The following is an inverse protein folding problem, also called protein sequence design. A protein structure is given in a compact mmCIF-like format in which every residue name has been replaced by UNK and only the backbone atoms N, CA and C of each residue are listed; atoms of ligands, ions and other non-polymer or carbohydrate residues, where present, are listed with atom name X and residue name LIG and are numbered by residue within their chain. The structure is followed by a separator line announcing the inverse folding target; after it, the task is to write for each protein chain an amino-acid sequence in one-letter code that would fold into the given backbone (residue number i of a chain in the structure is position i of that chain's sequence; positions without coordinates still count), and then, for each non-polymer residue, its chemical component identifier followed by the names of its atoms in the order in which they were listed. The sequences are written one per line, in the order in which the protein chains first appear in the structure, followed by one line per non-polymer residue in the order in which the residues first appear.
data_IF_039286506060
#
_entry.id   IF_039286506060
#
_cell.length_a   1.000
_cell.length_b   1.000
_cell.length_c   1.000
_cell.angle_alpha   90.00
_cell.angle_beta   90.00
_cell.angle_gamma   90.00
#
_symmetry.space_group_name_H-M   'P 1'
#
loop_
_entity.id
_entity.type
_entity.pdbx_description
1 polymer ?
#
# COMPACT_ATOMS: atom_id res chain seq x y z
N UNK A 1 19.42 44.88 -14.85
CA UNK A 1 19.04 43.32 -13.85
C UNK A 1 17.59 43.20 -13.63
N UNK A 2 17.47 42.26 -14.50
CA UNK A 2 15.95 41.65 -15.21
C UNK A 2 15.10 40.60 -14.39
N UNK A 3 13.88 40.95 -14.45
CA UNK A 3 12.99 40.35 -13.82
C UNK A 3 12.85 39.07 -14.41
N UNK A 4 13.34 38.43 -15.42
CA UNK A 4 13.36 37.29 -15.73
C UNK A 4 14.71 36.17 -14.50
N UNK A 5 15.49 36.72 -14.01
CA UNK A 5 16.80 36.24 -13.24
C UNK A 5 15.25 36.34 -11.65
N UNK A 6 14.45 37.06 -11.71
CA UNK A 6 13.70 36.94 -10.63
C UNK A 6 12.84 35.87 -10.45
N UNK A 7 12.11 35.50 -12.07
CA UNK A 7 10.95 34.53 -12.53
C UNK A 7 11.93 32.95 -12.12
N UNK A 8 13.35 33.23 -12.67
CA UNK A 8 14.10 31.44 -12.44
C UNK A 8 14.08 31.20 -10.80
N UNK A 9 14.59 32.61 -9.87
CA UNK A 9 15.26 32.34 -8.59
C UNK A 9 13.71 32.01 -8.09
N UNK A 10 12.23 32.67 -8.34
CA UNK A 10 10.96 32.15 -7.43
C UNK A 10 10.47 30.64 -8.18
N UNK A 11 10.91 30.06 -8.96
CA UNK A 11 10.89 29.39 -9.99
C UNK A 11 11.56 27.65 -9.09
N UNK A 12 13.26 28.03 -8.81
CA UNK A 12 14.08 27.42 -8.49
C UNK A 12 13.76 27.53 -6.39
N UNK A 13 13.40 28.51 -6.16
CA UNK A 13 12.84 28.15 -4.32
C UNK A 13 11.03 27.45 -4.31
N UNK A 14 10.61 27.30 -5.63
CA UNK A 14 9.28 26.80 -5.31
C UNK A 14 9.43 25.05 -5.32
N UNK A 15 10.63 24.77 -6.22
CA UNK A 15 11.18 23.25 -6.55
C UNK A 15 11.88 22.97 -5.09
N UNK A 16 12.55 23.80 -4.59
CA UNK A 16 13.16 23.14 -2.78
C UNK A 16 11.91 22.68 -2.29
N UNK A 17 10.59 23.60 -2.24
CA UNK A 17 9.49 23.34 -1.54
C UNK A 17 8.56 22.59 -1.69
N UNK A 18 8.30 22.28 -3.14
CA UNK A 18 8.12 21.20 -3.30
C UNK A 18 8.93 19.47 -3.82
N UNK A 19 9.85 19.42 -3.71
CA UNK A 19 11.17 18.63 -3.29
C UNK A 19 10.26 17.54 -2.39
N UNK A 20 10.02 18.13 -1.00
CA UNK A 20 9.51 17.33 0.42
C UNK A 20 8.07 16.95 0.08
N UNK A 21 7.24 17.60 -1.45
CA UNK A 21 6.14 17.43 -1.44
C UNK A 21 5.86 16.59 -2.20
N UNK A 22 6.95 15.72 -3.06
CA UNK A 22 6.92 14.72 -4.28
C UNK A 22 6.95 13.61 -3.14
N UNK A 23 6.77 12.97 -2.48
CA UNK A 23 7.01 12.09 -1.31
C UNK A 23 6.63 10.65 -2.58
N UNK A 24 5.39 10.56 -3.43
CA UNK A 24 5.11 9.84 -4.39
C UNK A 24 5.58 9.77 -5.79
N UNK A 25 6.78 8.81 -5.95
CA UNK A 25 7.18 8.87 -7.64
C UNK A 25 5.68 8.47 -7.98
N UNK A 26 5.18 7.84 -7.86
CA UNK A 26 3.79 7.22 -8.16
C UNK A 26 2.87 7.97 -9.01
N UNK A 27 2.39 8.89 -8.00
CA UNK A 27 1.57 10.02 -8.38
C UNK A 27 1.71 11.01 -9.76
N UNK A 28 3.40 11.52 -10.02
CA UNK A 28 4.14 12.41 -10.74
C UNK A 28 3.98 11.94 -11.69
N UNK A 29 4.35 10.57 -11.60
CA UNK A 29 4.48 9.37 -13.52
C UNK A 29 2.82 9.48 -13.60
N UNK A 30 1.77 9.43 -13.03
CA UNK A 30 0.44 9.17 -13.42
C UNK A 30 0.08 10.76 -14.05
N UNK A 31 0.17 11.97 -13.37
CA UNK A 31 -0.02 13.25 -13.58
C UNK A 31 0.66 13.20 -15.38
N UNK A 32 1.69 12.80 -15.40
CA UNK A 32 2.54 13.11 -16.48
C UNK A 32 2.33 11.59 -17.46
N UNK A 33 1.64 10.79 -17.21
CA UNK A 33 1.17 9.95 -18.54
C UNK A 33 -0.30 10.32 -18.49
N UNK A 34 -1.03 10.85 -17.97
CA UNK A 34 -2.70 11.71 -18.18
C UNK A 34 -2.20 13.10 -19.60
N UNK A 35 -1.49 13.78 -19.06
CA UNK A 35 -0.78 15.16 -19.85
C UNK A 35 -0.31 14.87 -21.23
N UNK A 36 0.47 13.15 -21.30
CA UNK A 36 1.14 12.85 -22.66
C UNK A 36 -0.21 11.89 -23.04
N UNK A 37 -1.11 11.90 -22.87
CA UNK A 37 -2.39 11.21 -23.23
C UNK A 37 -3.20 12.59 -24.04
N UNK A 38 -3.71 13.28 -23.37
CA UNK A 38 -4.03 14.81 -23.61
C UNK A 38 -3.44 14.88 -24.31
N UNK A 39 -2.13 15.06 -24.53
CA UNK A 39 -1.29 15.69 -26.11
C UNK A 39 -1.40 14.91 -27.37
N UNK A 40 -1.60 13.79 -26.94
CA UNK A 40 -1.64 12.36 -27.98
C UNK A 40 -3.58 12.83 -28.58
N UNK A 41 -4.55 13.05 -27.78
CA UNK A 41 -5.60 12.75 -28.39
C UNK A 41 -5.98 14.00 -29.10
N UNK A 42 -5.09 15.64 -28.80
CA UNK A 42 -5.28 16.90 -29.61
C UNK A 42 -4.39 16.76 -30.62
N UNK A 43 -2.88 16.02 -30.76
CA UNK A 43 -2.81 15.61 -32.28
C UNK A 43 -3.37 14.97 -32.97
N UNK A 44 -4.01 13.45 -32.54
CA UNK A 44 -4.86 13.24 -33.17
C UNK A 44 -6.19 14.14 -34.11
N UNK A 45 -6.64 14.80 -33.04
CA UNK A 45 -7.48 15.81 -33.68
C UNK A 45 -7.30 16.60 -35.01
N UNK A 46 -5.93 17.54 -34.57
CA UNK A 46 -5.27 18.13 -35.74
C UNK A 46 -4.81 17.71 -36.75
N UNK A 47 -4.57 16.55 -36.87
CA UNK A 47 -4.29 15.42 -37.92
C UNK A 47 -5.89 15.19 -38.88
N UNK A 48 -6.95 15.19 -37.97
CA UNK A 48 -8.33 14.60 -38.49
C UNK A 48 -8.36 15.90 -39.04
N UNK A 49 -8.61 17.51 -38.13
CA UNK A 49 -8.93 18.78 -38.93
C UNK A 49 -7.96 18.81 -40.28
N UNK A 50 -7.13 18.71 -40.70
CA UNK A 50 -6.01 18.82 -41.52
C UNK A 50 -6.91 18.15 -42.56
N UNK A 51 -7.12 16.70 -41.94
CA UNK A 51 -7.55 15.87 -43.62
C UNK A 51 -8.70 16.16 -44.05
N UNK A 52 -9.76 16.93 -42.80
CA UNK A 52 -10.95 17.32 -43.37
C UNK A 52 -10.58 18.43 -44.18
N UNK A 53 -9.76 19.49 -44.22
CA UNK A 53 -9.74 20.55 -44.60
C UNK A 53 -8.98 20.18 -46.08
N UNK A 54 -8.00 19.14 -46.29
CA UNK A 54 -7.78 18.91 -47.28
C UNK A 54 -8.95 18.44 -48.23
N UNK A 55 -9.51 17.72 -47.67
CA UNK A 55 -11.04 16.77 -48.33
C UNK A 55 -11.69 17.98 -48.94
N UNK A 56 -11.93 19.38 -48.19
CA UNK A 56 -12.73 20.02 -48.56
C UNK A 56 -12.25 20.48 -49.58
N UNK A 57 -11.40 20.86 -49.97
CA UNK A 57 -10.03 21.34 -51.32
C UNK A 57 -10.58 20.29 -52.36
N UNK A 58 -10.19 19.26 -52.20
CA UNK A 58 -10.32 17.95 -53.43
C UNK A 58 -11.93 18.34 -53.67
N UNK A 59 -12.91 18.28 -52.55
CA UNK A 59 -14.35 18.29 -53.32
C UNK A 59 -14.22 19.69 -54.43
N UNK A 60 -13.78 20.85 -53.98
CA UNK A 60 -13.83 22.08 -54.72
C UNK A 60 -13.03 22.15 -56.05
N UNK A 61 -11.80 21.33 -55.96
CA UNK A 61 -11.39 20.87 -57.40
C UNK A 61 -11.99 20.06 -58.08
N UNK A 62 -12.57 18.74 -57.43
CA UNK A 62 -13.52 17.96 -58.31
C UNK A 62 -14.83 19.06 -59.04
N UNK A 63 -15.76 19.65 -58.05
CA UNK A 63 -16.43 20.87 -58.99
C UNK A 63 -16.35 21.93 -59.80
N UNK A 64 -15.12 22.27 -59.91
CA UNK A 64 -14.51 23.06 -60.87
C UNK A 64 -13.87 22.32 -62.19
N UNK A 65 -13.52 21.24 -61.88
CA UNK A 65 -13.48 20.10 -63.00
C UNK A 65 -14.35 19.78 -63.98
N UNK A 66 -15.60 19.38 -63.26
CA UNK A 66 -16.71 18.69 -63.97
C UNK A 66 -17.05 20.26 -64.54
N UNK A 67 -17.10 21.92 -63.71
CA UNK A 67 -17.82 22.82 -64.52
C UNK A 67 -16.73 22.64 -65.80
N UNK A 68 -15.59 22.65 -65.92
CA UNK A 68 -14.53 22.91 -66.99
C UNK A 68 -14.62 21.97 -68.69
N UNK A 69 -15.09 20.84 -67.31
CA UNK A 69 -15.77 19.64 -68.40
C UNK A 69 -16.85 19.78 -69.37
N UNK A 70 -18.06 20.17 -68.57
CA UNK A 70 -19.17 21.09 -69.32
C UNK A 70 -18.73 21.99 -70.09
N UNK A 71 -18.16 23.36 -69.70
CA UNK A 71 -17.45 24.13 -70.82
C UNK A 71 -16.91 23.73 -71.77
N UNK A 72 -16.10 22.57 -72.02
CA UNK A 72 -15.15 21.99 -72.86
C UNK A 72 -16.22 21.37 -74.09
N UNK A 73 -17.57 20.55 -73.66
CA UNK A 73 -18.29 19.93 -74.35
C UNK A 73 -19.66 21.15 -74.76
N UNK A 74 -19.76 22.17 -74.20
CA UNK A 74 -20.28 23.29 -74.81
C UNK A 74 -19.24 24.28 -76.06
N UNK A 75 -18.20 23.63 -75.81
CA UNK A 75 -16.91 24.51 -76.74
C UNK A 75 -17.23 23.63 -78.27
N UNK A 76 -17.45 22.08 -77.91
CA UNK A 76 -17.14 21.27 -78.59
C UNK A 76 -18.73 21.39 -79.82
N UNK A 77 -19.55 21.62 -79.12
CA UNK A 77 -20.87 21.62 -79.90
C UNK A 77 -21.10 22.99 -80.35
N UNK A 78 -20.36 23.96 -80.28
CA UNK A 78 -20.39 25.77 -80.50
C UNK A 78 -19.87 25.07 -82.22
N UNK A 79 -18.08 24.47 -81.76
CA UNK A 79 -17.20 24.64 -82.92
C UNK A 79 -18.29 23.26 -84.45
N UNK A 80 -19.06 22.12 -83.55
CA UNK A 80 -20.41 21.36 -84.53
C UNK A 80 -21.44 22.38 -85.21
N UNK A 81 -21.48 23.57 -84.68
CA UNK A 81 -22.26 24.43 -85.47
C UNK A 81 -22.12 25.68 -85.70
N UNK A 82 -20.39 25.50 -86.15
CA UNK A 82 -19.93 26.80 -86.63
C UNK A 82 -20.04 27.90 -86.19
N UNK A 83 -20.51 27.41 -84.83
CA UNK A 83 -20.66 29.20 -83.86
C UNK A 83 -18.88 29.50 -82.99
N UNK A 84 -18.14 29.83 -83.75
CA UNK A 84 -16.91 29.69 -83.30
C UNK A 84 -16.64 31.11 -82.12
N UNK A 85 -17.31 32.17 -82.33
CA UNK A 85 -17.93 32.85 -81.12
C UNK A 85 -18.34 32.62 -79.88
N UNK A 86 -18.87 31.55 -79.61
CA UNK A 86 -19.47 30.53 -78.54
C UNK A 86 -18.49 29.85 -78.20
N UNK A 87 -17.76 29.21 -78.78
CA UNK A 87 -16.73 28.43 -78.74
C UNK A 87 -15.46 29.01 -78.13
N UNK A 88 -14.94 29.98 -78.38
CA UNK A 88 -14.20 31.15 -78.07
C UNK A 88 -14.33 31.63 -76.12
N UNK A 89 -15.43 31.94 -76.23
CA UNK A 89 -16.17 32.17 -74.72
C UNK A 89 -16.29 31.16 -74.33
N UNK A 90 -16.77 30.03 -74.30
CA UNK A 90 -16.69 29.08 -73.23
C UNK A 90 -15.25 28.28 -73.49
N UNK A 91 -14.33 28.44 -74.09
CA UNK A 91 -12.74 28.30 -73.90
C UNK A 91 -12.16 29.72 -72.76
N UNK A 92 -12.59 30.46 -72.99
CA UNK A 92 -12.18 31.31 -71.92
C UNK A 92 -12.65 30.79 -70.35
N UNK A 93 -13.98 30.95 -70.63
CA UNK A 93 -14.57 30.90 -69.09
C UNK A 93 -13.45 29.10 -68.78
N UNK A 94 -13.44 28.68 -69.32
CA UNK A 94 -12.83 26.84 -69.05
C UNK A 94 -11.29 27.48 -68.37
N UNK A 95 -10.88 28.13 -69.22
CA UNK A 95 -9.13 28.76 -68.93
C UNK A 95 -9.24 29.78 -67.41
N UNK A 96 -10.16 30.27 -67.11
CA UNK A 96 -10.20 30.76 -65.69
C UNK A 96 -10.66 30.17 -64.95
N UNK A 97 -11.62 28.83 -65.16
CA UNK A 97 -11.91 27.42 -63.95
C UNK A 97 -10.70 26.70 -64.05
N UNK A 98 -9.53 26.62 -65.47
CA UNK A 98 -8.15 25.57 -64.64
C UNK A 98 -7.68 26.37 -63.94
N UNK A 99 -7.09 27.96 -64.03
CA UNK A 99 -6.38 28.81 -63.19
C UNK A 99 -6.52 28.06 -61.62
N UNK A 100 -7.96 28.37 -61.48
CA UNK A 100 -8.37 28.52 -60.15
C UNK A 100 -7.93 26.94 -59.78
N UNK A 101 -8.87 25.75 -60.38
CA UNK A 101 -7.92 24.27 -60.17
C UNK A 101 -6.76 24.29 -59.92
N UNK A 102 -5.59 25.01 -60.74
CA UNK A 102 -4.24 24.75 -60.34
C UNK A 102 -4.05 25.44 -58.94
N UNK A 103 -4.60 26.48 -59.01
CA UNK A 103 -4.58 27.08 -57.29
C UNK A 103 -4.81 26.11 -55.71
N UNK A 104 -5.79 25.41 -56.11
CA UNK A 104 -6.58 24.52 -55.22
C UNK A 104 -5.78 23.35 -55.31
N UNK A 105 -5.29 22.88 -56.67
CA UNK A 105 -4.29 21.75 -56.46
C UNK A 105 -2.85 21.93 -55.76
N UNK A 106 -2.38 23.27 -55.38
CA UNK A 106 -1.07 23.93 -54.53
C UNK A 106 -1.54 23.60 -53.03
N UNK A 107 -2.50 24.16 -52.60
CA UNK A 107 -3.37 24.09 -51.49
C UNK A 107 -3.48 22.69 -50.90
N UNK A 108 -4.08 21.66 -51.89
CA UNK A 108 -4.02 20.07 -51.60
C UNK A 108 -2.76 19.72 -51.60
N UNK A 109 -1.76 19.90 -52.10
CA UNK A 109 -0.68 19.27 -52.05
C UNK A 109 0.23 19.53 -51.20
N UNK A 110 0.25 21.26 -50.72
CA UNK A 110 0.67 21.42 -49.12
C UNK A 110 -0.40 20.63 -47.50
N UNK A 111 -1.59 20.84 -48.15
CA UNK A 111 -2.29 20.11 -47.06
C UNK A 111 -1.99 19.01 -46.82
N UNK A 112 -1.46 17.77 -47.91
CA UNK A 112 -0.96 16.28 -47.97
C UNK A 112 0.30 16.69 -47.16
N UNK A 113 0.97 17.44 -47.58
CA UNK A 113 2.13 17.26 -46.86
C UNK A 113 2.22 17.79 -45.70
N UNK A 114 1.41 18.31 -45.06
CA UNK A 114 1.30 18.74 -43.63
C UNK A 114 0.50 17.36 -42.98
N UNK A 115 -0.39 16.83 -43.62
CA UNK A 115 -1.02 15.66 -43.32
C UNK A 115 -0.22 14.68 -42.71
N UNK A 116 0.62 14.55 -43.43
CA UNK A 116 1.77 13.58 -43.60
C UNK A 116 2.65 13.60 -42.35
N UNK A 117 3.19 14.57 -42.55
CA UNK A 117 3.90 15.31 -41.56
C UNK A 117 3.69 14.99 -39.80
N UNK A 118 2.10 15.83 -39.82
CA UNK A 118 2.01 15.20 -38.31
C UNK A 118 1.01 14.04 -38.12
N UNK A 119 0.78 13.28 -39.20
CA UNK A 119 0.53 11.63 -39.00
C UNK A 119 1.97 10.87 -38.53
N UNK A 120 2.84 11.46 -38.79
CA UNK A 120 4.46 10.61 -38.70
C UNK A 120 4.84 11.22 -37.12
N UNK A 121 4.57 12.30 -36.94
CA UNK A 121 4.44 13.12 -35.18
C UNK A 121 3.47 12.30 -34.56
N UNK A 122 2.32 12.28 -34.91
CA UNK A 122 1.23 11.39 -34.03
C UNK A 122 1.93 9.88 -33.91
N UNK A 123 2.49 9.34 -34.82
CA UNK A 123 2.38 8.14 -34.46
C UNK A 123 3.97 7.91 -33.86
N UNK A 124 4.91 8.79 -33.89
CA UNK A 124 6.43 8.54 -33.27
C UNK A 124 6.05 9.35 -31.49
N UNK A 125 4.65 10.65 -31.55
CA UNK A 125 4.32 10.51 -30.04
C UNK A 125 3.47 9.64 -29.12
N UNK A 126 2.97 8.51 -30.02
CA UNK A 126 2.38 7.41 -29.82
C UNK A 126 3.15 6.21 -29.34
N UNK A 127 3.74 6.09 -29.77
CA UNK A 127 5.31 5.13 -29.14
C UNK A 127 5.67 5.82 -28.18
N UNK A 128 5.97 6.83 -27.88
CA UNK A 128 6.84 7.26 -26.72
C UNK A 128 5.73 7.50 -25.52
N UNK A 129 4.49 7.49 -25.64
CA UNK A 129 3.67 7.35 -24.33
C UNK A 129 3.62 6.05 -24.12
N UNK A 130 3.24 5.00 -24.91
CA UNK A 130 3.26 3.51 -24.91
C UNK A 130 5.05 3.26 -24.19
N UNK A 131 5.94 3.56 -24.26
CA UNK A 131 6.84 3.56 -24.02
C UNK A 131 6.69 4.35 -22.31
N UNK A 132 6.29 5.52 -22.31
CA UNK A 132 6.33 6.28 -20.77
C UNK A 132 5.08 5.02 -20.22
N UNK A 133 4.13 4.68 -20.44
CA UNK A 133 3.69 3.59 -19.45
C UNK A 133 4.22 2.32 -18.97
N UNK A 134 5.09 1.95 -20.10
CA UNK A 134 5.50 0.46 -19.45
C UNK A 134 6.09 0.96 -18.12
N UNK A 135 7.32 2.00 -18.83
CA UNK A 135 8.59 2.96 -17.64
C UNK A 135 7.64 3.25 -16.53
N UNK A 136 6.90 3.55 -16.30
CA UNK A 136 5.99 4.38 -15.50
C UNK A 136 5.24 3.12 -14.48
N UNK A 137 4.63 1.44 -14.88
CA UNK A 137 4.88 0.92 -14.37
C UNK A 137 5.85 0.48 -13.55
N UNK A 138 6.53 0.06 -14.43
CA UNK A 138 8.17 -0.90 -13.53
C UNK A 138 8.55 -0.05 -12.63
N UNK A 139 8.46 1.18 -12.75
CA UNK A 139 8.34 2.32 -11.66
C UNK A 139 7.93 1.92 -10.58
N UNK A 140 6.28 2.27 -10.52
CA UNK A 140 5.43 2.12 -9.76
C UNK A 140 5.84 0.74 -8.88
N UNK A 141 6.06 -0.83 -9.22
CA UNK A 141 6.19 -2.05 -8.77
C UNK A 141 7.75 -2.09 -8.18
N UNK A 142 8.85 -1.36 -8.65
CA UNK A 142 9.96 -1.06 -8.01
C UNK A 142 10.12 0.17 -6.63
N UNK A 143 9.78 1.15 -6.68
CA UNK A 143 8.69 1.68 -5.57
C UNK A 143 8.45 0.72 -4.37
N UNK A 144 7.69 0.49 -4.73
CA UNK A 144 6.66 -1.03 -3.71
C UNK A 144 7.27 -1.83 -3.19
N UNK A 145 8.25 -2.67 -3.73
CA UNK A 145 9.24 -2.93 -3.79
C UNK A 145 10.30 -3.19 -2.68
N UNK A 146 10.98 -1.51 -3.22
CA UNK A 146 11.50 -1.09 -2.04
C UNK A 146 11.30 -0.34 -0.54
N UNK A 147 9.77 0.40 -1.08
CA UNK A 147 8.86 0.67 0.27
C UNK A 147 8.65 -0.81 1.04
N UNK A 148 8.45 -1.89 0.68
CA UNK A 148 7.85 -3.18 1.62
C UNK A 148 9.48 -3.57 2.12
N UNK A 149 10.37 -3.83 1.63
CA UNK A 149 11.94 -4.36 1.77
C UNK A 149 12.14 -3.59 2.76
N UNK A 150 12.21 -1.88 2.89
CA UNK A 150 12.32 -1.02 4.37
C UNK A 150 11.37 -1.36 5.29
N UNK A 151 10.12 -1.41 4.90
CA UNK A 151 9.15 -2.25 6.30
C UNK A 151 10.02 -3.48 7.09
N UNK A 152 10.22 -4.21 6.48
CA UNK A 152 10.70 -5.68 6.89
C UNK A 152 11.60 -5.25 7.74
N UNK A 153 12.82 -4.72 6.92
CA UNK A 153 14.02 -4.20 7.66
C UNK A 153 13.64 -3.76 9.22
N UNK A 154 12.98 -2.49 9.22
CA UNK A 154 12.69 -1.85 10.50
C UNK A 154 11.75 -2.45 11.31
N UNK A 155 11.06 -3.45 10.62
CA UNK A 155 10.00 -4.27 11.64
C UNK A 155 11.05 -5.55 12.01
N UNK A 156 12.42 -5.75 11.38
CA UNK A 156 13.69 -7.07 11.88
C UNK A 156 14.54 -6.01 12.79
N UNK A 157 14.92 -4.59 12.52
CA UNK A 157 15.60 -4.02 13.47
C UNK A 157 14.86 -3.91 14.88
N UNK A 158 13.54 -3.23 14.76
CA UNK A 158 12.69 -3.09 15.96
C UNK A 158 12.49 -4.44 17.11
N UNK A 159 12.61 -5.98 16.48
CA UNK A 159 12.19 -7.17 16.85
C UNK A 159 13.75 -7.21 17.31
N UNK A 160 14.78 -6.65 16.88
CA UNK A 160 16.35 -6.87 17.33
C UNK A 160 16.64 -5.83 18.17
N UNK A 161 15.99 -5.34 18.74
CA UNK A 161 16.00 -4.28 19.57
C UNK A 161 14.84 -5.17 20.77
N UNK A 162 14.11 -5.35 20.53
CA UNK A 162 13.22 -6.08 21.81
C UNK A 162 13.82 -7.79 22.30
N UNK A 163 14.31 -8.46 21.66
CA UNK A 163 15.16 -9.34 21.63
C UNK A 163 16.75 -9.18 22.21
N UNK A 164 17.33 -8.38 21.94
CA UNK A 164 18.36 -7.71 22.90
C UNK A 164 17.93 -7.70 24.27
N UNK A 165 17.24 -6.97 24.53
CA UNK A 165 16.24 -6.71 25.73
C UNK A 165 16.17 -7.94 26.56
N UNK A 166 15.23 -8.85 26.08
CA UNK A 166 14.67 -9.88 26.13
C UNK A 166 16.65 -11.26 26.94
N UNK A 167 17.56 -11.24 25.88
CA UNK A 167 18.64 -11.58 26.16
C UNK A 167 19.80 -10.93 27.53
N UNK A 168 19.51 -9.81 27.52
CA UNK A 168 19.78 -9.23 29.28
C UNK A 168 19.18 -9.58 30.29
N UNK A 169 17.88 -9.68 30.04
CA UNK A 169 17.39 -10.56 31.11
C UNK A 169 17.34 -11.29 31.56
N UNK A 170 17.79 -12.24 30.34
CA UNK A 170 17.79 -13.81 30.60
C UNK A 170 19.20 -14.30 31.42
N UNK A 171 20.40 -13.28 30.68
CA UNK A 171 21.18 -13.24 31.45
C UNK A 171 21.55 -12.86 33.07
N UNK A 172 20.63 -11.67 33.55
CA UNK A 172 20.74 -11.35 34.71
C UNK A 172 19.84 -12.80 35.42
N UNK A 173 18.92 -12.77 34.81
CA UNK A 173 18.42 -14.05 35.82
C UNK A 173 19.61 -15.32 36.29
N UNK A 174 20.14 -15.44 35.23
CA UNK A 174 21.15 -16.95 35.11
C UNK A 174 22.52 -16.39 36.24
N UNK A 175 22.78 -14.95 35.99
CA UNK A 175 23.81 -14.33 36.83
C UNK A 175 22.81 -14.29 38.40
N UNK A 176 22.15 -14.26 38.72
CA UNK A 176 21.59 -14.76 39.86
C UNK A 176 21.02 -15.51 40.64
N UNK A 177 20.99 -16.35 39.89
CA UNK A 177 21.17 -17.86 40.08
C UNK A 177 22.41 -18.85 40.35
N UNK A 178 23.24 -18.32 39.36
CA UNK A 178 24.45 -18.75 39.81
C UNK A 178 25.12 -18.29 41.22
N UNK A 179 24.91 -16.75 41.58
CA UNK A 179 24.82 -16.10 42.65
C UNK A 179 24.38 -17.04 43.82
N UNK A 180 23.24 -16.88 44.05
CA UNK A 180 22.25 -17.96 44.77
C UNK A 180 22.63 -19.31 44.40
N UNK A 181 23.19 -20.23 43.96
CA UNK A 181 23.72 -21.27 43.56
C UNK A 181 25.43 -21.24 45.20
N UNK A 182 25.84 -20.48 44.18
CA UNK A 182 27.39 -20.32 45.04
C UNK A 182 27.35 -19.53 46.63
N UNK A 183 26.34 -18.46 47.19
CA UNK A 183 25.75 -18.39 48.52
C UNK A 183 25.37 -19.99 49.00
N UNK A 184 24.66 -20.53 48.49
CA UNK A 184 24.22 -21.83 48.91
C UNK A 184 25.00 -22.95 49.34
N UNK A 185 26.31 -22.84 48.44
CA UNK A 185 27.23 -23.95 48.11
C UNK A 185 28.42 -23.55 49.78
N UNK A 186 28.52 -21.70 49.57
CA UNK A 186 29.56 -21.20 50.63
C UNK A 186 28.53 -21.25 52.10
N UNK A 187 27.41 -21.24 52.00
CA UNK A 187 26.44 -21.76 53.39
C UNK A 187 26.95 -23.05 53.86
N UNK A 188 26.33 -24.03 52.74
CA UNK A 188 27.26 -25.69 52.86
C UNK A 188 28.28 -26.06 53.69
N UNK A 189 29.88 -24.94 52.91
CA UNK A 189 30.77 -24.85 53.46
C UNK A 189 31.20 -24.40 55.04
N UNK A 190 30.49 -23.38 55.49
CA UNK A 190 30.13 -23.12 56.52
C UNK A 190 29.82 -23.96 57.97
N UNK A 191 28.75 -24.61 56.89
CA UNK A 191 28.17 -25.46 58.33
C UNK A 191 28.99 -26.55 58.53
N UNK A 192 29.89 -27.17 57.11
CA UNK A 192 30.58 -28.45 57.43
C UNK A 192 32.08 -28.12 58.00
N UNK A 193 32.49 -26.85 57.91
CA UNK A 193 33.74 -26.06 58.47
C UNK A 193 33.44 -25.83 60.04
N UNK A 194 32.25 -25.60 60.17
CA UNK A 194 31.65 -25.73 61.65
C UNK A 194 32.05 -24.06 62.46
N UNK A 195 32.10 -22.99 61.23
CA UNK A 195 32.31 -21.61 61.57
C UNK A 195 30.90 -21.25 61.87
N UNK A 196 29.39 -22.07 61.32
CA UNK A 196 28.20 -21.32 61.26
C UNK A 196 27.42 -22.47 62.47
N UNK A 197 27.51 -21.45 63.92
CA UNK A 197 26.86 -22.81 64.48
C UNK A 197 25.66 -23.38 64.08
N UNK A 198 25.16 -24.83 63.86
CA UNK A 198 24.31 -25.63 63.14
C UNK A 198 22.78 -25.36 64.20
N UNK A 199 21.85 -24.73 64.17
CA UNK A 199 21.07 -24.38 65.12
C UNK A 199 19.94 -25.85 64.79
N UNK A 200 20.53 -26.34 64.28
CA UNK A 200 19.73 -27.71 63.56
C UNK A 200 20.79 -29.02 64.03
N UNK A 201 21.75 -29.16 64.47
CA UNK A 201 22.92 -30.32 65.06
C UNK A 201 22.25 -30.16 66.68
N UNK A 202 21.95 -31.59 67.18
CA UNK A 202 22.03 -32.13 68.11
C UNK A 202 21.86 -32.14 69.58
N UNK A 203 23.42 -30.92 69.39
CA UNK A 203 24.08 -30.78 70.37
C UNK A 203 24.01 -29.16 71.45
N UNK A 204 23.40 -28.34 70.60
CA UNK A 204 22.63 -27.24 71.54
C UNK A 204 21.59 -26.87 71.63
N UNK A 205 20.73 -28.35 72.23
CA UNK A 205 19.35 -28.25 72.56
C UNK A 205 19.08 -27.77 74.17
N UNK A 206 19.81 -27.27 75.00
CA UNK A 206 19.90 -27.62 76.61
C UNK A 206 18.89 -26.72 77.30
N UNK A 207 18.85 -25.12 76.37
CA UNK A 207 17.72 -24.29 77.21
C UNK A 207 16.60 -24.26 76.29
N UNK A 208 15.84 -24.59 75.12
CA UNK A 208 14.38 -24.59 74.66
C UNK A 208 13.78 -25.98 75.06
N UNK A 209 14.63 -27.18 75.38
CA UNK A 209 14.06 -27.92 75.99
C UNK A 209 13.35 -27.86 77.77
N UNK A 210 14.92 -27.39 78.68
CA UNK A 210 14.21 -27.05 79.45
C UNK A 210 12.93 -26.02 79.31
N UNK A 211 12.97 -24.87 78.50
CA UNK A 211 11.95 -23.81 78.46
C UNK A 211 10.41 -24.88 78.02
N UNK A 212 10.79 -25.55 77.23
CA UNK A 212 9.13 -26.46 76.38
C UNK A 212 9.16 -27.20 77.72
N UNK A 213 10.29 -28.19 78.60
CA UNK A 213 9.37 -28.77 79.95
C UNK A 213 8.88 -28.17 80.97
N UNK A 214 9.74 -26.74 80.87
CA UNK A 214 8.78 -25.90 81.67
C UNK A 214 7.09 -25.17 81.35
N UNK A 215 7.05 -25.26 79.92
CA UNK A 215 5.49 -25.40 80.05
C UNK A 215 5.15 -26.53 79.74
N UNK A 216 5.47 -27.82 79.51
CA UNK A 216 4.77 -28.73 79.47
C UNK A 216 3.93 -29.09 80.83
N UNK A 217 4.90 -28.93 82.02
CA UNK A 217 5.07 -28.96 83.48
C UNK A 217 3.53 -28.16 83.77
N UNK A 218 3.80 -27.08 83.66
CA UNK A 218 2.67 -26.37 83.43
C UNK A 218 1.45 -26.14 83.02
N UNK A 219 1.66 -26.60 81.71
CA UNK A 219 -0.42 -26.92 81.26
C UNK A 219 -0.44 -28.24 81.46
N UNK A 220 0.38 -29.13 82.12
CA UNK A 220 0.19 -30.11 82.77
C UNK A 220 -0.24 -30.48 84.10
N UNK A 221 0.05 -29.72 84.90
CA UNK A 221 -0.19 -29.40 86.06
C UNK A 221 -1.86 -28.44 85.77
N UNK A 222 -2.06 -27.65 85.07
CA UNK A 222 -3.32 -27.14 84.38
C UNK A 222 -4.36 -27.95 84.03
N UNK A 223 -4.28 -28.85 83.00
CA UNK A 223 -5.00 -30.28 82.43
C UNK A 223 -5.58 -30.91 83.65
N UNK A 224 -4.46 -31.69 84.51
CA UNK A 224 -4.82 -31.80 86.05
C UNK A 224 -5.22 -31.71 87.34
N UNK A 225 -5.32 -30.45 86.93
CA UNK A 225 -6.13 -29.35 87.63
C UNK A 225 -7.93 -28.80 87.29
N UNK A 226 -7.79 -29.10 85.91
CA UNK A 226 -8.75 -29.21 84.83
C UNK A 226 -10.08 -30.32 85.74
N UNK A 227 -9.09 -31.65 85.26
CA UNK A 227 -9.89 -32.68 85.39
C UNK A 227 -10.25 -32.96 86.89
N UNK A 228 -9.45 -32.44 88.17
CA UNK A 228 -9.77 -32.60 88.92
C UNK A 228 -11.18 -31.48 89.52
N UNK A 229 -11.48 -30.41 88.98
CA UNK A 229 -12.73 -29.39 89.11
C UNK A 229 -13.78 -29.51 87.72
N UNK A 230 -13.60 -30.80 87.25
CA UNK A 230 -14.28 -30.98 86.05
C UNK A 230 -15.54 -32.50 86.22
N UNK A 231 -15.10 -33.41 87.56
CA UNK A 231 -15.78 -34.06 88.17
C UNK A 231 -16.89 -33.51 88.93
N UNK A 232 -17.42 -31.92 89.13
CA UNK A 232 -18.78 -31.36 89.04
C UNK A 232 -19.78 -31.32 88.45
N UNK A 233 -20.70 -32.13 87.54
CA UNK A 233 -22.31 -31.92 86.95
C UNK A 233 -22.13 -31.09 85.69
N UNK A 234 -23.73 -31.44 85.11
CA UNK A 234 -23.19 -31.51 83.58
C UNK A 234 -24.39 -30.62 83.11
N UNK A 235 -24.47 -30.65 81.52
CA UNK A 235 -25.89 -30.75 80.84
C UNK A 235 -26.38 -29.39 80.78
N UNK A 236 -26.25 -29.19 78.92
CA UNK A 236 -27.40 -28.64 78.38
C UNK A 236 -27.86 -27.43 77.96
N UNK A 237 -28.21 -27.44 76.42
CA UNK A 237 -29.32 -26.92 75.55
C UNK A 237 -29.01 -25.44 75.35
N UNK A 238 -28.84 -24.30 74.23
CA UNK A 238 -29.61 -24.92 72.75
C UNK A 238 -29.03 -23.93 71.72
N UNK A 239 -29.55 -23.83 70.48
CA UNK A 239 -30.02 -23.27 69.46
C UNK A 239 -29.13 -21.75 69.12
N UNK A 240 -28.62 -21.67 67.78
CA UNK A 240 -29.14 -21.10 66.99
C UNK A 240 -29.08 -19.56 66.99
N UNK A 241 -29.03 -18.75 65.80
CA UNK A 241 -29.27 -18.92 64.33
C UNK A 241 -28.63 -18.41 62.99
N UNK A 242 -28.13 -18.45 62.42
CA UNK A 242 -28.49 -18.12 61.55
C UNK A 242 -28.12 -16.71 60.86
N UNK A 243 -28.15 -16.14 59.81
CA UNK A 243 -28.03 -17.10 58.49
C UNK A 243 -26.74 -16.00 57.48
N UNK A 244 -26.16 -16.26 57.22
CA UNK A 244 -26.66 -16.68 55.21
C UNK A 244 -26.14 -15.70 53.82
N UNK A 245 -26.35 -16.01 52.90
CA UNK A 245 -26.13 -17.09 52.42
C UNK A 245 -25.73 -16.75 50.81
N UNK A 246 -24.72 -17.48 50.68
CA UNK A 246 -24.39 -18.74 49.28
C UNK A 246 -24.81 -17.99 47.66
N UNK A 247 -23.80 -17.53 47.54
CA UNK A 247 -23.43 -18.54 46.04
C UNK A 247 -24.42 -19.14 44.92
N UNK A 248 -24.20 -18.93 43.60
CA UNK A 248 -24.42 -19.90 42.62
C UNK A 248 -23.21 -19.14 41.26
N UNK A 249 -22.69 -20.41 40.40
CA UNK A 249 -22.06 -21.10 40.23
C UNK A 249 -23.09 -21.54 38.92
N UNK A 250 -21.61 -22.30 37.73
CA UNK A 250 -22.19 -22.12 36.64
C UNK A 250 -23.31 -22.99 36.21
N UNK A 251 -23.47 -23.93 35.27
CA UNK A 251 -22.70 -24.96 34.26
C UNK A 251 -22.79 -25.30 32.79
N UNK A 252 -22.06 -25.87 32.10
CA UNK A 252 -21.98 -26.23 30.78
C UNK A 252 -23.01 -26.45 29.77
N UNK A 253 -22.57 -26.84 28.40
CA UNK A 253 -23.06 -27.67 27.67
C UNK A 253 -22.50 -27.39 26.35
N UNK A 254 -22.34 -29.21 25.60
CA UNK A 254 -21.44 -29.32 24.93
C UNK A 254 -22.06 -29.70 23.48
N UNK A 255 -22.15 -29.80 22.36
CA UNK A 255 -22.02 -30.21 21.12
C UNK A 255 -24.02 -30.35 20.27
N UNK A 256 -23.65 -30.05 18.99
CA UNK A 256 -23.74 -31.22 17.99
C UNK A 256 -24.51 -30.42 16.54
N UNK A 257 -23.73 -31.14 15.65
CA UNK A 257 -24.27 -31.83 14.24
C UNK A 257 -25.27 -30.50 13.48
N UNK A 258 -25.29 -30.21 12.25
CA UNK A 258 -25.05 -31.12 10.90
C UNK A 258 -25.24 -30.59 9.78
N UNK A 259 -24.68 -30.61 8.22
CA UNK A 259 -25.29 -30.06 7.52
C UNK A 259 -24.31 -30.07 6.27
N UNK A 260 -24.32 -31.26 5.43
CA UNK A 260 -23.53 -32.05 3.91
C UNK A 260 -24.49 -30.62 2.80
N UNK A 261 -23.54 -30.39 1.95
CA UNK A 261 -23.78 -30.32 0.64
C UNK A 261 -22.48 -30.51 -0.44
N UNK A 262 -22.39 -31.28 -0.61
CA UNK A 262 -21.38 -31.75 -1.89
C UNK A 262 -22.10 -31.42 -2.96
N UNK A 263 -20.93 -30.61 -4.04
CA UNK A 263 -21.46 -30.82 -5.35
C UNK A 263 -20.31 -30.49 -6.65
N UNK A 264 -19.54 -31.59 -6.59
CA UNK A 264 -18.53 -31.92 -7.69
C UNK A 264 -19.29 -31.95 -9.09
N UNK A 265 -18.25 -30.98 -9.76
CA UNK A 265 -17.75 -31.57 -10.80
C UNK A 265 -17.34 -30.50 -12.12
N UNK A 266 -16.02 -30.67 -12.11
CA UNK A 266 -15.13 -29.97 -13.41
C UNK A 266 -14.83 -31.12 -14.52
N UNK A 267 -15.37 -30.62 -15.61
CA UNK A 267 -14.57 -31.58 -16.48
C UNK A 267 -15.12 -30.76 -18.13
N UNK A 268 -13.86 -30.71 -19.30
CA UNK A 268 -13.70 -30.92 -20.71
C UNK A 268 -13.67 -29.71 -21.30
N UNK A 269 -13.21 -29.45 -22.61
CA UNK A 269 -11.79 -30.50 -22.96
C UNK A 269 -11.57 -29.98 -24.46
N UNK A 270 -10.14 -30.41 -24.02
CA UNK A 270 -9.76 -30.41 -25.24
C UNK A 270 -9.44 -29.40 -26.84
#
# INVERSE_FOLDING_TARGET
MGLWQRFVMIFRSKANKALDRAEDPRETLDYSYQRQVELLSKVRRGVADVATSRKRVELQINQLEQQSAKLQGQAQKAIDMDREDLAREALTRKSGLQSQVNDLKVQHAQLQGEEEKLTLAQQRLQTKVEAFRTKKETIKATYTAAEAQTRINEALSGIGDEMGDVGQAIQRAEDKTAQMQARAGAIDELIASGALDDVTSPGGGDDIARELDAMSSQSDVEAELARLKGASQPEAIEAAADGGDILRAEPESVEAQTGDAEAQNPDGKS
#
